data_IF_268368854646
#
_entry.id   IF_268368854646
#
_cell.length_a   1.000
_cell.length_b   1.000
_cell.length_c   1.000
_cell.angle_alpha   90.00
_cell.angle_beta   90.00
_cell.angle_gamma   90.00
#
_symmetry.space_group_name_H-M   'P 1'
#
loop_
_entity.id
_entity.type
_entity.pdbx_description
1 polymer ?
#
# COMPACT_ATOMS: atom_id res chain seq x y z
N UNK A 1 -1.49 -3.17 -6.55
CA UNK A 1 -1.65 -1.71 -5.87
C UNK A 1 -1.25 -2.21 -4.49
N UNK A 2 -0.65 -1.01 -3.48
CA UNK A 2 -0.46 -1.70 -2.02
C UNK A 2 -0.93 -0.25 -1.19
N UNK A 3 -1.57 -0.38 -0.29
CA UNK A 3 -2.39 0.48 0.26
C UNK A 3 -3.36 1.45 0.41
N UNK A 4 -4.53 0.40 0.48
CA UNK A 4 -5.99 0.79 -0.22
C UNK A 4 -7.22 1.13 0.91
N UNK A 5 -6.48 1.30 2.30
CA UNK A 5 -7.98 1.57 3.21
C UNK A 5 -8.20 3.40 3.56
N UNK A 6 -7.43 4.10 2.71
CA UNK A 6 -7.40 5.49 2.48
C UNK A 6 -7.57 6.14 1.58
N UNK A 7 -9.25 6.04 1.14
CA UNK A 7 -10.07 7.30 -0.04
C UNK A 7 -9.34 7.22 -0.82
N UNK A 8 -8.12 7.74 -1.35
CA UNK A 8 -7.20 7.37 -2.27
C UNK A 8 -7.31 6.58 -3.28
N UNK A 9 -6.64 5.34 -2.39
CA UNK A 9 -6.08 4.14 -2.52
C UNK A 9 -7.85 3.56 -3.32
N UNK A 10 -8.95 3.48 -2.28
CA UNK A 10 -9.83 2.80 -3.21
C UNK A 10 -10.50 3.53 -4.38
N UNK A 11 -10.81 4.05 -4.68
CA UNK A 11 -10.86 5.52 -5.72
C UNK A 11 -9.93 5.06 -6.70
N UNK A 12 -8.67 4.44 -6.71
CA UNK A 12 -7.69 4.11 -7.51
C UNK A 12 -8.30 2.87 -8.01
N UNK A 13 -8.61 2.46 -7.32
CA UNK A 13 -8.62 0.83 -7.74
C UNK A 13 -10.38 0.63 -8.15
N UNK A 14 -10.98 1.11 -7.92
CA UNK A 14 -12.19 1.43 -8.65
C UNK A 14 -12.21 1.91 -10.22
N UNK A 15 -11.53 3.03 -10.42
CA UNK A 15 -11.05 3.78 -11.51
C UNK A 15 -10.51 2.40 -13.00
N UNK A 16 -9.27 2.01 -12.14
CA UNK A 16 -9.02 0.98 -13.20
C UNK A 16 -9.40 -0.53 -13.01
N UNK A 17 -10.34 -0.45 -12.11
CA UNK A 17 -11.33 -2.31 -12.41
C UNK A 17 -11.96 -1.53 -13.76
N UNK A 18 -12.61 -0.13 -13.65
CA UNK A 18 -13.71 0.24 -14.64
C UNK A 18 -12.82 0.55 -15.88
N UNK A 19 -11.70 0.19 -15.91
CA UNK A 19 -11.22 0.71 -17.35
C UNK A 19 -10.92 -1.15 -17.98
N UNK A 20 -11.26 -2.05 -17.14
CA UNK A 20 -11.02 -3.51 -17.67
C UNK A 20 -9.92 -3.72 -17.83
N UNK A 21 -9.07 -3.18 -16.45
CA UNK A 21 -8.03 -3.60 -15.84
C UNK A 21 -7.67 -4.55 -14.97
N UNK A 22 -6.78 -5.54 -14.62
CA UNK A 22 -6.86 -6.82 -13.09
C UNK A 22 -6.23 -5.76 -12.45
N UNK A 23 -6.80 -5.67 -11.53
CA UNK A 23 -6.16 -5.16 -9.86
C UNK A 23 -5.66 -5.97 -8.70
N UNK A 24 -4.78 -6.19 -8.39
CA UNK A 24 -4.34 -6.42 -6.71
C UNK A 24 -4.37 -5.97 -5.72
N UNK A 25 -5.79 -5.74 -4.65
CA UNK A 25 -5.44 -4.93 -3.38
C UNK A 25 -4.73 -5.18 -2.25
N UNK A 26 -3.45 -5.26 -2.07
CA UNK A 26 -2.55 -5.55 -1.04
C UNK A 26 -2.78 -3.98 0.08
N UNK A 27 -3.47 -4.74 1.26
CA UNK A 27 -3.50 -4.13 2.53
C UNK A 27 -3.71 -4.90 3.93
N UNK A 28 -3.57 -4.43 4.77
CA UNK A 28 -3.67 -5.14 6.03
C UNK A 28 -5.04 -5.13 6.34
N UNK A 29 -5.74 -4.72 6.08
CA UNK A 29 -7.60 -4.19 6.46
C UNK A 29 -7.93 -5.70 5.80
N UNK A 30 -8.00 -6.74 5.95
CA UNK A 30 -8.55 -8.19 5.31
C UNK A 30 -10.03 -7.15 5.33
N UNK A 31 -11.09 -7.45 6.21
CA UNK A 31 -12.33 -7.67 5.74
C UNK A 31 -13.21 -6.36 4.76
N UNK A 32 -12.26 -5.01 4.98
CA UNK A 32 -12.20 -3.86 3.90
C UNK A 32 -11.91 -4.08 2.64
N UNK A 33 -10.59 -5.18 2.55
CA UNK A 33 -10.05 -5.05 0.97
C UNK A 33 -11.03 -6.15 0.65
N UNK A 34 -11.41 -7.29 0.93
CA UNK A 34 -12.27 -8.43 0.95
C UNK A 34 -13.69 -7.60 0.28
N UNK A 35 -14.37 -6.66 0.83
CA UNK A 35 -15.74 -5.87 0.66
C UNK A 35 -14.92 -5.28 -0.40
N UNK A 36 -14.34 -4.68 -0.68
CA UNK A 36 -13.80 -3.79 -1.87
C UNK A 36 -13.47 -4.56 -3.11
N UNK A 37 -12.66 -6.15 -3.14
CA UNK A 37 -13.15 -6.80 -4.12
C UNK A 37 -13.95 -7.77 -4.61
N UNK A 38 -15.02 -7.66 -3.69
CA UNK A 38 -16.24 -8.38 -4.15
C UNK A 38 -16.97 -7.41 -4.87
N UNK A 39 -16.73 -6.05 -4.46
CA UNK A 39 -17.95 -4.77 -4.79
C UNK A 39 -17.64 -4.96 -6.48
N UNK A 40 -16.35 -5.14 -6.61
CA UNK A 40 -15.65 -4.51 -8.25
C UNK A 40 -15.58 -5.67 -8.95
N UNK A 41 -15.92 -7.26 -8.78
CA UNK A 41 -16.12 -8.22 -9.34
C UNK A 41 -15.00 -8.88 -9.43
N UNK A 42 -14.67 -9.97 -10.42
CA UNK A 42 -13.58 -11.09 -10.48
C UNK A 42 -12.01 -10.55 -10.97
N UNK A 43 -12.38 -8.94 -11.53
CA UNK A 43 -11.16 -8.60 -12.13
C UNK A 43 -10.49 -7.67 -10.98
N UNK A 44 -10.41 -7.97 -9.77
CA UNK A 44 -10.09 -7.62 -8.50
C UNK A 44 -10.17 -8.42 -7.64
N UNK A 45 -8.48 -8.78 -7.04
CA UNK A 45 -8.35 -9.71 -6.20
C UNK A 45 -7.91 -9.10 -5.01
N UNK A 46 -8.40 -9.44 -3.47
CA UNK A 46 -7.38 -8.66 -2.41
C UNK A 46 -6.74 -10.11 -2.05
N UNK A 47 -5.47 -9.23 -1.92
CA UNK A 47 -4.58 -10.15 -0.89
C UNK A 47 -4.04 -9.47 0.58
N UNK A 48 -3.94 -10.15 1.32
CA UNK A 48 -3.53 -9.76 2.67
C UNK A 48 -2.04 -9.44 2.49
N UNK A 49 -1.61 -8.18 2.97
CA UNK A 49 -0.10 -8.25 3.12
C UNK A 49 0.35 -7.15 3.85
N UNK A 50 2.09 -7.17 5.02
CA UNK A 50 1.88 -6.21 5.45
C UNK A 50 3.44 -5.77 4.74
N UNK A 51 3.49 -4.53 4.22
CA UNK A 51 4.27 -3.69 3.61
C UNK A 51 5.85 -3.60 4.71
N UNK A 52 5.77 -4.01 5.70
CA UNK A 52 6.64 -3.51 6.76
C UNK A 52 7.51 -5.09 7.13
N UNK A 53 6.83 -5.90 6.43
CA UNK A 53 7.28 -6.90 6.78
C UNK A 53 8.07 -7.35 5.45
N UNK A 54 8.81 -8.07 5.31
CA UNK A 54 9.63 -8.42 3.96
C UNK A 54 9.20 -9.56 3.60
N UNK A 55 8.85 -10.60 3.92
CA UNK A 55 8.55 -11.93 4.20
C UNK A 55 6.55 -12.20 3.45
N UNK A 56 6.13 -10.98 4.15
CA UNK A 56 5.02 -11.13 3.97
C UNK A 56 4.85 -10.33 2.00
N UNK A 57 5.76 -8.91 1.82
CA UNK A 57 5.95 -8.87 0.65
C UNK A 57 6.54 -9.36 -0.60
N UNK A 58 6.89 -10.37 -0.19
CA UNK A 58 7.65 -11.56 -1.00
C UNK A 58 6.80 -12.96 -1.17
N UNK A 59 6.27 -13.49 -0.26
CA UNK A 59 4.83 -14.04 -0.62
C UNK A 59 3.48 -13.88 -1.22
N UNK A 60 3.29 -12.34 -1.28
CA UNK A 60 2.76 -11.72 -2.04
C UNK A 60 3.00 -11.63 -3.53
N UNK A 61 4.22 -10.83 -3.65
CA UNK A 61 4.82 -10.92 -5.04
C UNK A 61 4.85 -12.62 -5.95
N UNK A 62 5.14 -13.68 -4.62
CA UNK A 62 4.73 -14.52 -5.50
C UNK A 62 3.04 -15.34 -5.84
N UNK A 63 2.52 -14.41 -5.81
CA UNK A 63 0.69 -14.73 -5.94
C UNK A 63 0.74 -13.76 -7.25
N UNK A 64 1.71 -12.86 -7.84
CA UNK A 64 1.26 -12.06 -8.97
C UNK A 64 2.26 -12.11 -10.07
N UNK A 65 1.98 -12.97 -11.01
CA UNK A 65 2.35 -13.43 -12.11
C UNK A 65 2.79 -11.81 -12.55
N UNK A 66 2.67 -10.97 -12.97
CA UNK A 66 3.34 -9.70 -13.64
C UNK A 66 2.75 -8.31 -13.39
N UNK A 67 3.71 -7.11 -13.26
CA UNK A 67 2.77 -5.99 -12.80
C UNK A 67 3.43 -5.25 -13.13
N UNK A 68 2.29 -4.39 -14.07
CA UNK A 68 2.43 -3.15 -15.12
C UNK A 68 2.79 -2.27 -14.44
N UNK A 69 1.54 -1.90 -13.07
CA UNK A 69 1.59 -0.69 -12.33
C UNK A 69 1.45 -1.01 -10.96
N UNK A 70 2.95 -0.20 -10.29
CA UNK A 70 2.54 -0.38 -9.10
C UNK A 70 2.19 0.59 -8.25
N UNK A 71 1.30 0.87 -8.02
CA UNK A 71 0.81 1.89 -6.24
C UNK A 71 1.10 1.92 -5.37
N UNK A 72 2.16 2.50 -4.89
CA UNK A 72 2.51 2.08 -3.68
C UNK A 72 1.90 3.37 -2.45
N UNK A 73 1.19 3.48 -1.69
CA UNK A 73 0.37 3.90 -0.82
C UNK A 73 0.11 3.95 1.07
N UNK A 74 1.02 2.78 0.88
CA UNK A 74 1.31 2.52 2.33
C UNK A 74 2.25 3.69 3.01
N UNK A 75 1.97 4.39 3.75
CA UNK A 75 2.68 5.46 4.74
C UNK A 75 1.65 5.63 6.02
N UNK A 76 1.87 4.53 7.37
CA UNK A 76 1.78 5.56 8.38
C UNK A 76 2.83 6.72 9.30
N UNK A 77 2.12 7.66 8.49
CA UNK A 77 2.45 8.71 9.47
C UNK A 77 1.93 9.22 10.49
N UNK A 78 2.62 9.32 11.79
CA UNK A 78 1.88 10.43 13.09
C UNK A 78 1.42 12.03 12.81
N UNK A 79 0.53 12.38 12.37
CA UNK A 79 -0.05 13.35 12.14
C UNK A 79 0.59 14.46 13.07
N UNK A 80 1.39 15.29 13.19
CA UNK A 80 2.21 16.21 14.07
C UNK A 80 1.34 17.56 13.21
N UNK A 81 1.29 18.37 14.35
CA UNK A 81 1.04 19.71 13.71
C UNK A 81 2.06 20.15 13.72
N UNK A 82 2.70 21.18 12.56
CA UNK A 82 3.25 22.01 12.06
C UNK A 82 3.11 23.35 12.88
N UNK A 83 3.56 23.97 13.48
CA UNK A 83 3.88 24.98 13.81
C UNK A 83 4.74 26.00 12.80
N UNK A 84 4.22 27.52 12.54
CA UNK A 84 5.62 28.38 12.27
C UNK A 84 6.42 28.44 12.61
N UNK A 85 6.79 27.92 13.43
CA UNK A 85 8.02 27.75 13.88
C UNK A 85 9.25 26.78 13.38
N UNK A 86 8.63 26.03 12.75
CA UNK A 86 9.37 24.70 11.39
C UNK A 86 10.72 24.13 11.90
N UNK A 87 11.19 23.90 13.04
CA UNK A 87 12.12 23.39 13.23
C UNK A 87 11.55 22.14 14.36
N UNK A 88 11.80 20.95 13.70
CA UNK A 88 11.26 19.63 14.96
C UNK A 88 12.60 19.58 15.61
N UNK A 89 12.42 18.82 17.33
CA UNK A 89 13.61 19.10 17.89
C UNK A 89 14.47 17.75 17.17
N UNK A 90 15.75 17.91 17.31
CA UNK A 90 16.90 17.06 16.85
C UNK A 90 16.71 15.63 17.06
N UNK A 91 16.28 14.71 15.97
CA UNK A 91 16.19 13.72 16.25
C UNK A 91 18.07 13.04 16.14
N UNK A 92 18.55 12.53 17.26
CA UNK A 92 19.22 11.74 17.42
C UNK A 92 18.93 10.58 16.55
N UNK A 93 20.38 10.56 15.85
CA UNK A 93 19.51 9.36 14.42
C UNK A 93 20.52 8.35 14.81
N UNK A 94 19.33 7.57 15.16
CA UNK A 94 19.98 5.83 15.67
C UNK A 94 19.47 5.14 14.44
N UNK A 95 19.08 5.56 13.64
CA UNK A 95 18.12 4.33 12.30
C UNK A 95 19.27 4.25 11.31
N UNK A 96 20.11 3.16 11.69
CA UNK A 96 20.98 2.83 10.16
C UNK A 96 20.36 2.65 9.45
N UNK A 97 20.44 3.73 8.19
CA UNK A 97 20.18 3.03 6.55
C UNK A 97 21.05 2.11 6.25
N UNK A 98 20.36 0.58 5.86
CA UNK A 98 20.75 0.20 5.23
C UNK A 98 20.83 0.07 3.96
N UNK A 99 21.98 -0.20 3.20
CA UNK A 99 22.35 -0.16 2.07
C UNK A 99 21.31 -0.70 0.87
N UNK A 100 21.24 0.18 -0.23
CA UNK A 100 20.23 -0.52 -1.29
C UNK A 100 21.36 -1.60 -2.24
N UNK A 101 20.76 -2.49 -2.14
CA UNK A 101 21.56 -3.49 -2.67
C UNK A 101 20.87 -3.51 -4.22
N UNK A 102 21.41 -3.50 -5.34
CA UNK A 102 20.77 -3.93 -6.46
C UNK A 102 20.47 -4.61 -6.90
#
# INVERSE_FOLDING_TARGET
MMGVASGLGEATVRRIAASGVKAYILDLQKEKGEKLAEELGDQVRFIQANVADEESVHATLERIESVNILVNCAGSGEAKKLDFSGMPPARTAGAKRRPFQP
#
